data_IF_634812153671
#
_entry.id   IF_634812153671
#
_cell.length_a   1.000
_cell.length_b   1.000
_cell.length_c   1.000
_cell.angle_alpha   90.00
_cell.angle_beta   90.00
_cell.angle_gamma   90.00
#
_symmetry.space_group_name_H-M   'P 1'
#
loop_
_entity.id
_entity.type
_entity.pdbx_description
1 polymer ?
#
# COMPACT_ATOMS: atom_id res chain seq x y z
N UNK A 1 24.78 -5.46 -12.31
CA UNK A 1 24.18 -6.56 -12.09
C UNK A 1 24.51 -7.61 -13.02
N UNK A 2 24.60 -8.95 -12.12
CA UNK A 2 24.89 -9.83 -12.50
C UNK A 2 24.31 -10.37 -13.45
N UNK A 3 24.21 -11.53 -14.42
CA UNK A 3 23.61 -12.27 -15.19
C UNK A 3 21.96 -12.82 -14.56
N UNK A 4 22.11 -13.36 -13.10
CA UNK A 4 21.06 -14.14 -13.06
C UNK A 4 19.94 -12.88 -12.16
N UNK A 5 20.42 -12.07 -11.77
CA UNK A 5 19.48 -10.60 -11.63
C UNK A 5 18.97 -10.23 -12.58
N UNK A 6 19.99 -9.99 -13.78
CA UNK A 6 18.62 -9.62 -14.90
C UNK A 6 18.14 -10.62 -15.49
N UNK A 7 18.17 -11.60 -15.21
CA UNK A 7 17.37 -12.73 -15.89
C UNK A 7 16.25 -12.89 -15.00
N UNK A 8 16.23 -12.60 -13.01
CA UNK A 8 15.46 -12.90 -12.71
C UNK A 8 14.25 -11.20 -13.02
N UNK A 9 14.83 -9.93 -13.05
CA UNK A 9 14.16 -8.83 -12.97
C UNK A 9 13.12 -9.04 -14.68
N UNK A 10 13.68 -9.67 -15.95
CA UNK A 10 13.21 -9.67 -16.95
C UNK A 10 12.08 -11.19 -17.34
N UNK A 11 12.23 -11.79 -15.94
CA UNK A 11 11.22 -12.48 -15.65
C UNK A 11 9.78 -12.11 -14.96
N UNK A 12 10.40 -11.00 -13.74
CA UNK A 12 9.02 -10.37 -13.22
C UNK A 12 8.27 -9.66 -14.67
N UNK A 13 9.19 -8.66 -14.94
CA UNK A 13 8.49 -7.96 -16.19
C UNK A 13 8.02 -8.64 -17.24
N UNK A 14 7.89 -10.06 -17.39
CA UNK A 14 7.57 -10.67 -18.99
C UNK A 14 6.45 -11.21 -18.44
N UNK A 15 6.46 -11.47 -16.86
CA UNK A 15 4.96 -11.95 -16.01
C UNK A 15 4.00 -10.89 -15.77
N UNK A 16 4.61 -9.59 -15.60
CA UNK A 16 3.30 -8.75 -15.70
C UNK A 16 2.69 -9.19 -14.38
N UNK A 17 3.59 -9.98 -13.11
CA UNK A 17 2.87 -9.62 -12.09
C UNK A 17 3.33 -8.17 -11.15
N UNK A 18 1.97 -8.15 -10.56
CA UNK A 18 1.46 -6.79 -9.79
C UNK A 18 0.72 -7.53 -8.25
N UNK A 19 2.13 -7.45 -6.85
CA UNK A 19 1.81 -7.26 -6.12
C UNK A 19 1.06 -6.14 -5.53
N UNK A 20 -0.01 -6.94 -4.65
CA UNK A 20 -0.41 -5.60 -4.09
C UNK A 20 0.02 -6.12 -2.06
N UNK A 21 -0.72 -5.23 -1.42
CA UNK A 21 -0.24 -5.20 0.03
C UNK A 21 -1.54 -4.63 0.60
N UNK A 22 -2.18 -4.83 1.61
CA UNK A 22 -3.37 -5.18 2.16
C UNK A 22 -4.16 -3.24 2.12
N UNK A 23 -5.31 -3.59 2.18
CA UNK A 23 -6.16 -1.94 1.81
C UNK A 23 -5.77 -1.12 1.35
N UNK A 24 -4.90 -1.57 -0.05
CA UNK A 24 -5.13 -0.96 -1.44
C UNK A 24 -6.34 -0.25 -2.10
N UNK A 25 -5.88 0.61 -2.27
CA UNK A 25 -7.44 1.58 -2.86
C UNK A 25 -6.77 2.03 -4.34
N UNK A 26 -7.83 1.16 -5.08
CA UNK A 26 -7.31 1.58 -6.67
C UNK A 26 -8.81 2.48 -7.63
N UNK A 27 -8.01 3.60 -7.61
CA UNK A 27 -9.47 4.61 -8.40
C UNK A 27 -9.90 4.08 -9.41
N UNK A 28 -10.95 4.55 -10.16
CA UNK A 28 -11.50 4.04 -11.18
C UNK A 28 -10.76 4.29 -12.35
N UNK A 29 -10.48 3.23 -13.87
CA UNK A 29 -9.69 2.98 -14.20
C UNK A 29 -8.16 3.29 -14.10
N UNK A 30 -7.96 3.15 -13.08
CA UNK A 30 -6.25 2.67 -12.98
C UNK A 30 -5.48 1.79 -13.75
N UNK A 31 -4.60 2.04 -14.26
CA UNK A 31 -3.82 0.65 -15.02
C UNK A 31 -2.29 1.04 -14.46
N UNK A 32 -2.15 -0.48 -13.91
CA UNK A 32 -0.54 -0.85 -12.74
C UNK A 32 -0.03 -1.49 -14.02
N UNK A 33 0.91 -1.22 -14.15
CA UNK A 33 1.82 -2.02 -15.12
C UNK A 33 2.88 -2.82 -14.82
N UNK A 34 3.29 -4.07 -15.46
CA UNK A 34 3.82 -5.34 -14.91
C UNK A 34 4.97 -5.30 -14.29
N UNK A 35 4.66 -5.58 -13.02
CA UNK A 35 6.19 -5.97 -11.95
C UNK A 35 6.13 -4.79 -11.01
N UNK A 36 5.25 -3.43 -10.81
CA UNK A 36 5.38 -2.66 -9.73
C UNK A 36 4.34 -3.85 -8.42
N UNK A 37 4.62 -3.35 -7.23
CA UNK A 37 4.55 -3.74 -6.05
C UNK A 37 3.89 -2.51 -5.66
N UNK A 38 2.12 -2.50 -4.48
CA UNK A 38 1.91 -1.73 -4.05
C UNK A 38 1.67 -2.04 -2.56
N UNK A 39 2.08 -1.05 -1.95
CA UNK A 39 2.15 -1.18 -0.19
C UNK A 39 1.06 -1.13 0.48
N UNK A 40 1.28 -1.99 1.93
CA UNK A 40 -0.27 -1.26 2.38
C UNK A 40 -0.95 -0.17 2.22
N UNK A 41 -2.21 -0.43 2.34
CA UNK A 41 -2.67 1.37 2.63
C UNK A 41 -2.43 2.27 1.45
N UNK A 42 -1.85 1.79 0.51
CA UNK A 42 -1.41 2.98 -0.97
C UNK A 42 -2.68 3.19 -1.69
N UNK A 43 -2.96 4.50 -1.87
CA UNK A 43 -3.78 5.07 -2.74
C UNK A 43 -3.99 5.48 -4.17
N UNK A 44 -4.19 4.27 -4.92
CA UNK A 44 -3.72 4.83 -6.55
C UNK A 44 -5.24 6.42 -6.95
N UNK A 45 -5.11 7.01 -7.78
CA UNK A 45 -6.01 7.83 -8.05
C UNK A 45 -6.72 7.12 -9.32
N UNK A 46 -8.25 8.00 -9.62
CA UNK A 46 -8.52 7.61 -10.68
C UNK A 46 -7.99 8.22 -11.95
N UNK A 47 -8.26 7.14 -12.86
CA UNK A 47 -7.23 7.11 -14.17
C UNK A 47 -5.93 7.16 -14.33
N UNK A 48 -5.00 7.04 -13.05
CA UNK A 48 -3.65 6.85 -12.79
C UNK A 48 -2.60 5.78 -13.73
N UNK A 49 -1.81 5.98 -14.21
CA UNK A 49 -0.85 4.89 -14.50
C UNK A 49 0.37 4.32 -14.19
N UNK A 50 0.14 3.71 -13.16
CA UNK A 50 0.92 3.66 -12.22
C UNK A 50 2.67 2.53 -13.13
N UNK A 51 3.27 3.35 -12.92
CA UNK A 51 5.08 2.81 -13.80
C UNK A 51 5.87 2.26 -12.66
N UNK A 52 5.79 3.11 -11.33
CA UNK A 52 6.63 2.55 -10.45
C UNK A 52 5.89 2.04 -9.35
N UNK A 53 6.67 1.19 -8.32
CA UNK A 53 6.44 0.68 -6.96
C UNK A 53 5.64 2.15 -6.26
N UNK A 54 4.47 1.60 -5.24
CA UNK A 54 3.55 2.79 -4.65
C UNK A 54 4.42 2.32 -2.82
N UNK A 55 4.37 3.01 -1.99
CA UNK A 55 4.96 2.85 -0.91
C UNK A 55 3.95 2.99 -0.15
N UNK A 56 4.00 2.06 1.36
CA UNK A 56 2.69 2.44 2.48
C UNK A 56 2.18 3.03 2.34
N UNK A 57 0.55 3.53 2.39
CA UNK A 57 -0.20 4.29 3.10
C UNK A 57 0.16 6.28 2.02
N UNK A 58 1.02 5.25 0.45
CA UNK A 58 1.38 6.62 -0.27
C UNK A 58 0.44 7.10 -1.26
N UNK A 59 -0.09 7.88 -1.45
CA UNK A 59 -0.91 8.78 -2.68
C UNK A 59 -0.60 8.46 -3.74
N UNK A 60 -0.24 8.22 -4.88
CA UNK A 60 -0.16 8.60 -6.36
C UNK A 60 -1.16 8.70 -7.26
N UNK A 61 -0.99 9.62 -8.50
CA UNK A 61 -1.77 9.98 -9.49
C UNK A 61 -1.02 10.34 -10.98
N UNK A 62 -2.39 10.11 -11.55
CA UNK A 62 -1.79 11.39 -12.88
C UNK A 62 -1.05 10.20 -13.76
N UNK A 63 -0.52 10.71 -15.37
CA UNK A 63 -0.02 9.63 -16.12
C UNK A 63 0.89 10.29 -16.59
N UNK A 64 2.40 9.44 -16.42
CA UNK A 64 2.60 8.59 -15.60
C UNK A 64 2.33 9.04 -13.90
N UNK A 65 2.02 7.87 -13.13
CA UNK A 65 1.59 8.82 -11.89
C UNK A 65 2.79 9.28 -11.02
N UNK A 66 2.45 10.11 -10.25
CA UNK A 66 3.30 10.94 -9.51
C UNK A 66 2.95 10.81 -8.10
N UNK A 67 4.02 11.37 -7.17
CA UNK A 67 3.79 11.61 -5.45
C UNK A 67 2.47 12.36 -5.24
N UNK A 68 1.58 12.43 -4.71
CA UNK A 68 0.39 12.83 -4.73
C UNK A 68 0.58 13.67 -3.06
N UNK A 69 1.05 12.67 -2.48
CA UNK A 69 1.13 12.77 -0.74
C UNK A 69 0.73 11.50 0.10
N UNK A 70 0.39 11.32 1.48
CA UNK A 70 0.43 10.41 2.25
C UNK A 70 -0.98 10.36 2.96
N UNK A 71 -1.69 9.28 3.25
CA UNK A 71 -2.53 8.92 3.77
C UNK A 71 -2.14 9.46 5.34
N UNK A 72 -1.35 9.26 5.53
CA UNK A 72 -1.27 9.53 7.63
C UNK A 72 0.22 10.29 7.75
N UNK A 73 0.70 11.43 8.62
CA UNK A 73 2.07 11.47 8.73
C UNK A 73 2.61 10.03 9.05
N UNK A 74 3.80 10.27 8.92
CA UNK A 74 5.41 9.17 9.00
C UNK A 74 4.96 8.16 10.72
N UNK A 75 4.76 9.04 11.63
CA UNK A 75 4.96 8.28 12.62
C UNK A 75 3.72 7.53 13.09
N UNK A 76 2.24 7.89 12.07
CA UNK A 76 1.14 7.08 11.59
C UNK A 76 1.44 6.23 11.50
N UNK A 77 1.90 5.50 10.20
CA UNK A 77 2.27 5.20 8.87
C UNK A 77 3.09 4.14 9.27
N UNK A 78 4.01 4.13 10.59
CA UNK A 78 4.84 3.43 11.24
C UNK A 78 4.04 2.55 12.08
N UNK A 79 3.44 3.10 12.61
CA UNK A 79 2.35 2.46 13.76
C UNK A 79 2.05 1.44 13.43
N UNK A 80 0.99 2.04 11.87
CA UNK A 80 0.26 1.30 11.43
C UNK A 80 0.57 -0.37 10.96
N UNK A 81 1.69 0.02 10.46
CA UNK A 81 2.68 -1.10 9.95
C UNK A 81 2.90 -1.60 11.17
N UNK A 82 3.28 -1.76 12.71
CA UNK A 82 3.47 -2.19 13.67
C UNK A 82 1.96 -3.16 14.41
N UNK A 83 0.52 -2.48 14.05
CA UNK A 83 -0.08 -2.86 14.35
C UNK A 83 -0.65 -3.89 13.43
N UNK A 84 -0.97 -3.82 12.30
CA UNK A 84 -1.05 -5.34 11.22
C UNK A 84 -2.62 -5.59 11.45
N UNK A 85 -3.33 -4.52 11.57
CA UNK A 85 -4.65 -5.04 12.06
C UNK A 85 -5.57 -5.86 10.80
N UNK A 86 -5.25 -5.63 9.52
CA UNK A 86 -5.19 -6.85 8.90
C UNK A 86 -5.23 -8.34 9.35
N UNK A 87 -4.45 -8.46 10.10
CA UNK A 87 -4.16 -10.09 10.37
C UNK A 87 -4.88 -10.10 11.69
N UNK A 88 -5.78 -9.38 12.30
CA UNK A 88 -6.33 -9.86 13.88
C UNK A 88 -7.96 -10.92 12.83
N UNK A 89 -7.85 -11.63 13.88
CA UNK A 89 -9.19 -12.52 13.89
C UNK A 89 -10.62 -11.45 13.66
N UNK A 90 -12.02 -12.13 12.94
CA UNK A 90 -12.88 -11.20 13.10
C UNK A 90 -13.42 -10.99 13.98
N UNK A 91 -13.46 -11.37 14.97
CA UNK A 91 -14.21 -11.38 16.29
C UNK A 91 -13.19 -9.92 16.82
N UNK A 92 -11.58 -10.04 16.67
CA UNK A 92 -11.00 -8.89 17.51
C UNK A 92 -11.15 -7.44 16.12
N UNK A 93 -11.91 -7.84 15.13
CA UNK A 93 -11.58 -6.74 14.28
C UNK A 93 -13.48 -6.12 14.93
N UNK A 94 -14.51 -7.07 14.82
CA UNK A 94 -15.41 -6.21 15.43
C UNK A 94 -15.10 -5.71 16.71
N UNK A 95 -14.79 -5.75 17.79
CA UNK A 95 -14.65 -5.69 18.98
C UNK A 95 -13.85 -3.94 18.78
N UNK A 96 -13.32 -3.90 17.77
CA UNK A 96 -12.19 -2.98 17.49
C UNK A 96 -12.57 -1.97 16.61
N UNK A 97 -13.78 -1.93 15.81
CA UNK A 97 -14.24 -1.20 14.63
C UNK A 97 -14.28 0.14 15.11
N UNK A 98 -14.65 0.49 16.08
CA UNK A 98 -14.89 1.51 16.72
C UNK A 98 -13.66 2.56 16.17
N UNK A 99 -12.58 2.12 16.91
CA UNK A 99 -11.26 2.81 16.70
C UNK A 99 -11.01 2.72 15.42
N UNK A 100 -11.48 2.15 14.60
CA UNK A 100 -10.93 2.92 12.94
C UNK A 100 -11.56 4.54 12.39
N UNK A 101 -12.54 5.18 12.72
CA UNK A 101 -12.93 6.53 12.67
C UNK A 101 -11.75 7.61 13.04
N UNK A 102 -10.99 6.86 13.85
CA UNK A 102 -9.68 7.78 14.67
C UNK A 102 -8.48 7.37 14.51
N UNK A 103 -7.50 7.36 13.07
CA UNK A 103 -6.44 6.90 13.12
C UNK A 103 -5.40 7.13 14.30
N UNK A 104 -5.26 8.19 14.42
CA UNK A 104 -4.45 8.73 15.36
C UNK A 104 -4.63 8.01 17.09
N UNK A 105 -5.97 8.09 17.11
CA UNK A 105 -6.64 7.09 18.21
C UNK A 105 -6.33 6.09 17.96
N UNK A 106 -6.77 5.29 17.30
CA UNK A 106 -6.27 4.10 16.75
C UNK A 106 -4.92 3.46 16.88
N UNK A 107 -3.78 4.11 16.41
CA UNK A 107 -2.36 3.59 17.06
C UNK A 107 -1.87 4.13 18.09
N UNK A 108 -2.79 4.95 18.89
CA UNK A 108 -2.43 5.44 20.44
C UNK A 108 -2.69 4.08 21.37
N UNK A 109 -3.65 3.58 20.87
CA UNK A 109 -4.62 2.89 21.53
C UNK A 109 -3.56 1.19 21.49
N UNK A 110 -3.66 0.76 19.96
CA UNK A 110 -3.02 -0.82 19.40
C UNK A 110 -1.65 -0.57 19.00
N UNK A 111 -0.96 0.69 19.11
CA UNK A 111 0.78 0.43 18.59
C UNK A 111 0.90 -0.46 19.87
N UNK A 112 1.58 -1.23 19.62
CA UNK A 112 2.82 -2.25 20.03
C UNK A 112 3.75 -1.31 21.04
N UNK A 113 4.48 0.24 20.73
CA UNK A 113 5.56 0.78 21.19
C UNK A 113 5.20 1.79 22.29
#
# INVERSE_FOLDING_TARGET
LGPDDAALIDWRRQNHRVVTGNDVWLGHNAVLMGGVTLGDGAVVGAGAVVTHDVAPYEIVGGVPARHIGWRYPPELIAAMERIRWWDWSHDMLRERLRDFDDAAAFCRKFDPQ
#
